data_IF_344393688501
#
_entry.id   IF_344393688501
#
_cell.length_a   1.000
_cell.length_b   1.000
_cell.length_c   1.000
_cell.angle_alpha   90.00
_cell.angle_beta   90.00
_cell.angle_gamma   90.00
#
_symmetry.space_group_name_H-M   'P 1'
#
loop_
_entity.id
_entity.type
_entity.pdbx_description
1 polymer ?
#
# COMPACT_ATOMS: atom_id res chain seq x y z
N UNK A 1 17.96 26.35 -13.70
CA UNK A 1 17.35 24.97 -14.73
C UNK A 1 17.94 23.82 -14.13
N UNK A 2 17.04 22.86 -14.45
CA UNK A 2 17.66 21.54 -13.84
C UNK A 2 18.66 20.98 -14.81
N UNK A 3 19.86 20.39 -14.98
CA UNK A 3 20.71 20.00 -15.74
C UNK A 3 20.31 18.78 -15.97
N UNK A 4 19.93 17.97 -15.12
CA UNK A 4 19.40 16.38 -15.03
C UNK A 4 19.02 15.88 -16.14
N UNK A 5 17.81 16.29 -17.06
CA UNK A 5 17.84 15.76 -18.37
C UNK A 5 18.71 16.03 -19.35
N UNK A 6 20.01 16.67 -19.28
CA UNK A 6 20.92 17.09 -20.01
C UNK A 6 22.28 15.99 -19.60
N UNK A 7 22.41 15.46 -18.63
CA UNK A 7 23.49 14.71 -17.72
C UNK A 7 23.11 13.33 -18.28
N UNK A 8 21.20 13.15 -17.84
CA UNK A 8 21.11 11.57 -18.28
C UNK A 8 21.18 11.80 -19.62
N UNK A 9 20.81 12.44 -20.21
CA UNK A 9 20.98 12.12 -21.93
C UNK A 9 22.52 12.01 -22.26
N UNK A 10 23.11 12.80 -21.99
CA UNK A 10 24.52 12.77 -21.86
C UNK A 10 25.36 11.43 -21.50
N UNK A 11 24.98 10.74 -20.41
CA UNK A 11 25.55 9.55 -20.08
C UNK A 11 24.62 8.32 -20.57
N UNK A 12 23.92 8.35 -21.46
CA UNK A 12 23.07 7.56 -22.47
C UNK A 12 23.62 7.51 -23.57
N UNK A 13 24.38 8.66 -24.42
CA UNK A 13 25.06 8.65 -25.41
C UNK A 13 26.00 7.64 -25.28
N UNK A 14 26.72 8.05 -24.33
CA UNK A 14 27.88 7.30 -23.80
C UNK A 14 28.24 5.64 -24.11
N UNK A 15 26.22 5.11 -23.52
CA UNK A 15 26.44 3.89 -22.99
C UNK A 15 26.36 3.20 -24.37
N UNK A 16 27.13 1.69 -24.61
CA UNK A 16 27.07 0.93 -25.61
C UNK A 16 25.71 -0.22 -25.45
N UNK A 17 25.25 -0.61 -25.93
CA UNK A 17 23.99 -1.59 -25.58
C UNK A 17 24.93 -3.27 -26.50
N UNK A 18 25.58 -3.95 -25.81
CA UNK A 18 25.76 -5.44 -25.86
C UNK A 18 25.71 -5.89 -27.27
N UNK A 19 24.40 -6.20 -27.35
CA UNK A 19 22.98 -6.60 -27.89
C UNK A 19 23.66 -6.44 -29.26
N UNK A 20 23.37 -4.93 -29.54
CA UNK A 20 23.59 -4.15 -30.82
C UNK A 20 24.42 -3.58 -31.47
N UNK A 21 25.41 -3.03 -30.59
CA UNK A 21 26.81 -2.53 -30.81
C UNK A 21 26.40 -1.26 -30.93
N UNK A 22 25.34 -0.33 -30.53
CA UNK A 22 25.03 0.99 -30.78
C UNK A 22 24.65 1.42 -29.55
N UNK A 23 24.97 2.73 -29.32
CA UNK A 23 24.00 3.52 -28.64
C UNK A 23 22.64 3.19 -28.19
N UNK A 24 22.54 3.35 -26.68
CA UNK A 24 21.76 3.03 -25.91
C UNK A 24 20.68 4.12 -26.70
N UNK A 25 19.32 3.48 -26.44
CA UNK A 25 18.35 4.43 -27.01
C UNK A 25 17.56 4.70 -26.11
N UNK A 26 16.49 5.75 -26.23
CA UNK A 26 15.44 5.78 -25.13
C UNK A 26 14.59 4.35 -24.90
N UNK A 27 14.14 4.26 -25.67
CA UNK A 27 13.13 2.76 -25.78
C UNK A 27 13.90 1.74 -24.59
N UNK A 28 15.14 1.17 -25.57
CA UNK A 28 15.78 0.60 -24.76
C UNK A 28 16.15 0.78 -22.93
N UNK A 29 16.45 2.12 -22.82
CA UNK A 29 16.76 2.29 -21.46
C UNK A 29 15.43 2.29 -20.71
N UNK A 30 14.11 2.38 -20.88
CA UNK A 30 12.73 2.04 -20.46
C UNK A 30 12.99 0.80 -20.12
N UNK A 31 13.80 -0.37 -21.32
CA UNK A 31 13.24 -1.80 -21.25
C UNK A 31 14.24 -2.54 -20.01
N UNK A 32 15.56 -2.03 -19.56
CA UNK A 32 16.78 -2.30 -18.67
C UNK A 32 16.12 -1.45 -17.94
N UNK A 33 14.91 -0.71 -17.50
CA UNK A 33 14.86 -0.75 -16.13
C UNK A 33 13.30 -1.06 -15.94
N UNK A 34 12.74 -1.90 -16.89
CA UNK A 34 11.53 -2.98 -16.71
C UNK A 34 12.11 -4.37 -16.04
N UNK A 35 13.03 -4.43 -16.56
CA UNK A 35 14.19 -6.27 -16.44
C UNK A 35 14.83 -6.15 -14.93
N UNK A 36 15.15 -4.55 -14.88
CA UNK A 36 15.48 -4.76 -13.18
C UNK A 36 14.58 -4.22 -12.09
N UNK A 37 13.43 -3.32 -12.22
CA UNK A 37 12.97 -3.05 -11.24
C UNK A 37 11.19 -3.71 -11.31
N UNK A 38 11.11 -4.40 -12.38
CA UNK A 38 9.69 -5.07 -12.73
C UNK A 38 9.02 -3.49 -13.17
N UNK A 39 8.85 -2.67 -13.39
CA UNK A 39 8.00 -1.38 -13.48
C UNK A 39 8.14 -0.64 -15.25
N UNK A 40 7.87 -0.89 -16.75
CA UNK A 40 7.42 -0.40 -17.27
C UNK A 40 7.50 0.78 -17.72
N UNK A 41 8.94 1.81 -18.45
CA UNK A 41 8.88 3.26 -18.83
C UNK A 41 9.13 2.87 -19.80
N UNK A 42 8.01 3.86 -20.85
CA UNK A 42 8.31 3.84 -21.94
C UNK A 42 9.45 4.96 -22.19
N UNK A 43 9.75 4.30 -24.18
CA UNK A 43 10.79 5.87 -24.61
C UNK A 43 10.42 7.34 -24.55
N UNK A 44 9.25 7.14 -24.69
CA UNK A 44 8.69 8.72 -24.20
C UNK A 44 8.72 9.09 -23.00
N UNK A 45 8.30 8.39 -21.83
CA UNK A 45 8.80 9.04 -20.64
C UNK A 45 10.26 9.08 -20.08
N UNK A 46 11.04 8.23 -20.92
CA UNK A 46 12.60 8.12 -20.87
C UNK A 46 12.84 10.31 -21.76
N UNK A 47 12.36 10.10 -22.81
CA UNK A 47 12.25 11.61 -23.26
C UNK A 47 12.02 12.51 -22.82
N UNK A 48 10.73 12.08 -22.06
CA UNK A 48 10.55 13.81 -20.89
C UNK A 48 11.34 13.98 -19.78
N UNK A 49 11.93 13.05 -19.11
CA UNK A 49 12.97 13.10 -18.67
C UNK A 49 14.38 13.83 -19.22
N UNK A 50 14.79 13.44 -20.16
CA UNK A 50 15.65 14.18 -21.07
C UNK A 50 15.44 15.86 -20.98
N UNK A 51 14.35 15.88 -21.55
CA UNK A 51 13.73 17.01 -21.96
C UNK A 51 13.12 18.19 -20.80
N UNK A 52 13.28 17.30 -19.53
CA UNK A 52 12.89 17.86 -18.16
C UNK A 52 11.56 18.75 -17.94
N UNK A 53 10.44 17.73 -19.38
CA UNK A 53 9.14 17.57 -18.91
C UNK A 53 8.51 17.16 -18.06
N UNK A 54 9.27 16.11 -17.56
CA UNK A 54 8.32 15.18 -16.37
C UNK A 54 9.87 15.06 -15.64
N UNK A 55 9.66 14.72 -14.15
CA UNK A 55 10.63 14.93 -13.02
C UNK A 55 10.53 13.64 -12.92
N UNK A 56 10.99 12.45 -12.27
CA UNK A 56 11.54 11.29 -11.52
C UNK A 56 11.44 11.82 -9.81
N UNK A 57 10.25 11.03 -9.16
CA UNK A 57 10.08 11.27 -7.53
C UNK A 57 11.14 11.26 -7.08
N UNK A 58 11.36 11.89 -6.21
CA UNK A 58 12.68 11.91 -5.30
C UNK A 58 12.53 10.90 -4.29
N UNK A 59 11.41 10.56 -4.23
CA UNK A 59 10.74 9.09 -3.43
C UNK A 59 11.07 8.03 -4.07
N UNK A 60 11.04 7.80 -5.16
CA UNK A 60 11.58 6.66 -5.74
C UNK A 60 12.87 6.50 -6.10
N UNK A 61 13.87 6.13 -4.95
CA UNK A 61 14.82 6.08 -5.05
C UNK A 61 15.41 4.68 -5.77
N UNK A 62 14.70 4.06 -5.64
CA UNK A 62 14.52 2.39 -6.54
C UNK A 62 15.27 2.71 -8.04
N UNK A 63 14.05 3.32 -8.67
CA UNK A 63 14.12 3.75 -9.93
C UNK A 63 15.61 4.87 -10.13
N UNK A 64 15.70 5.80 -9.07
CA UNK A 64 17.31 6.47 -9.00
C UNK A 64 18.51 5.55 -9.20
N UNK A 65 18.47 4.51 -7.89
CA UNK A 65 19.60 3.52 -8.11
C UNK A 65 19.89 2.78 -9.14
N UNK A 66 18.90 2.16 -10.21
CA UNK A 66 18.47 1.73 -11.07
C UNK A 66 19.15 2.12 -12.08
N UNK A 67 18.80 3.30 -12.43
CA UNK A 67 19.19 4.26 -13.18
C UNK A 67 20.45 4.30 -13.05
N UNK A 68 21.58 4.87 -12.12
CA UNK A 68 22.46 4.87 -12.08
C UNK A 68 23.24 3.36 -12.49
N UNK A 69 22.96 2.42 -12.34
CA UNK A 69 23.78 1.19 -11.89
C UNK A 69 23.66 0.68 -13.52
N UNK A 70 22.53 0.93 -14.61
CA UNK A 70 22.46 0.66 -15.84
C UNK A 70 23.59 1.15 -16.77
N UNK A 71 23.50 2.80 -16.45
CA UNK A 71 24.25 3.63 -16.85
C UNK A 71 25.46 3.34 -16.94
N UNK A 72 26.39 2.87 -15.45
CA UNK A 72 27.68 2.07 -15.01
C UNK A 72 27.47 1.21 -15.99
N UNK A 73 26.98 0.29 -15.68
CA UNK A 73 27.04 -1.02 -16.30
C UNK A 73 27.40 -1.16 -18.12
N UNK A 74 26.59 -0.21 -18.58
CA UNK A 74 26.75 -0.16 -19.98
C UNK A 74 27.84 1.32 -20.44
N UNK A 75 28.78 1.97 -19.53
CA UNK A 75 29.73 2.24 -19.56
C UNK A 75 29.30 3.90 -19.90
N UNK A 76 28.26 4.19 -19.60
CA UNK A 76 27.84 6.38 -19.20
C UNK A 76 28.61 6.56 -18.32
N UNK A 77 28.39 6.00 -17.28
CA UNK A 77 28.69 6.56 -16.12
C UNK A 77 30.39 5.96 -15.30
N UNK A 78 31.27 6.71 -15.05
CA UNK A 78 32.26 5.52 -14.96
C UNK A 78 32.80 5.67 -13.54
N UNK A 79 32.64 7.05 -12.66
CA UNK A 79 33.17 7.41 -11.26
C UNK A 79 31.39 7.31 -10.36
N UNK A 80 31.61 7.01 -9.23
CA UNK A 80 30.39 7.56 -8.09
C UNK A 80 30.48 9.32 -8.31
N UNK A 81 31.27 10.13 -8.46
CA UNK A 81 31.19 11.51 -8.97
C UNK A 81 30.57 11.83 -10.05
N UNK A 82 30.83 10.90 -11.18
CA UNK A 82 29.62 11.33 -11.91
C UNK A 82 28.21 10.69 -12.08
N UNK A 83 27.87 9.79 -11.21
CA UNK A 83 26.70 9.68 -10.48
C UNK A 83 26.07 10.42 -9.52
N UNK A 84 27.02 11.33 -8.76
CA UNK A 84 26.63 12.31 -7.65
C UNK A 84 26.30 13.59 -8.60
N UNK A 85 27.03 14.05 -9.38
CA UNK A 85 26.63 15.12 -10.09
C UNK A 85 25.13 14.86 -11.18
N UNK A 86 25.12 13.66 -11.40
CA UNK A 86 23.97 13.48 -11.98
C UNK A 86 22.64 13.62 -11.36
N UNK A 87 22.97 12.85 -10.14
CA UNK A 87 21.97 13.01 -8.50
C UNK A 87 21.60 14.23 -8.20
N UNK A 88 22.28 15.14 -8.15
CA UNK A 88 22.65 16.39 -7.35
C UNK A 88 21.91 17.65 -8.52
N UNK A 89 22.06 17.45 -9.88
CA UNK A 89 21.72 17.88 -10.98
C UNK A 89 20.10 18.01 -10.54
N UNK A 90 19.33 16.94 -10.45
CA UNK A 90 18.16 16.94 -10.49
C UNK A 90 17.27 17.09 -9.17
N UNK A 91 18.21 17.67 -8.00
CA UNK A 91 17.87 18.16 -6.61
C UNK A 91 17.79 16.32 -5.73
N UNK A 92 18.55 15.34 -6.39
CA UNK A 92 18.27 14.36 -5.61
C UNK A 92 19.65 14.19 -4.58
N UNK A 93 19.45 13.27 -3.57
CA UNK A 93 20.68 12.88 -2.65
C UNK A 93 21.52 12.40 -3.61
N UNK A 94 22.80 12.94 -2.90
CA UNK A 94 24.13 12.01 -3.53
C UNK A 94 24.16 10.37 -3.00
N UNK A 95 24.86 9.54 -3.65
CA UNK A 95 24.65 8.20 -3.35
C UNK A 95 25.34 8.05 -1.56
N UNK A 96 25.13 7.33 -0.91
CA UNK A 96 25.82 6.92 0.46
C UNK A 96 26.60 6.05 0.43
N UNK A 97 27.57 5.92 1.28
CA UNK A 97 28.86 4.94 1.31
C UNK A 97 28.84 4.00 0.82
N UNK A 98 27.25 2.90 1.66
CA UNK A 98 27.38 1.74 1.23
C UNK A 98 26.50 1.75 -0.39
N UNK A 99 25.89 2.50 -0.84
CA UNK A 99 25.70 2.26 -2.42
C UNK A 99 26.53 2.70 -3.00
N UNK A 100 27.33 3.68 -3.09
CA UNK A 100 28.69 3.98 -3.91
C UNK A 100 29.35 2.20 -4.19
N UNK A 101 29.79 1.82 -3.03
CA UNK A 101 30.41 0.07 -2.24
C UNK A 101 29.43 -0.89 -3.17
N UNK A 102 28.19 -1.17 -3.39
CA UNK A 102 27.78 -1.86 -4.23
C UNK A 102 27.80 -1.84 -5.80
N UNK A 103 27.45 0.00 -6.11
CA UNK A 103 27.62 -0.09 -7.21
C UNK A 103 28.79 0.32 -7.96
N UNK A 104 29.64 0.57 -7.40
CA UNK A 104 31.14 0.90 -7.83
C UNK A 104 32.24 0.16 -7.22
N UNK A 105 32.50 -1.50 -7.03
CA UNK A 105 32.97 -2.03 -6.06
C UNK A 105 34.45 -2.59 -7.16
N UNK A 106 35.67 -1.54 -5.97
CA UNK A 106 37.10 -1.07 -5.85
C UNK A 106 37.48 -0.79 -4.69
N UNK A 107 38.44 -0.65 -4.88
CA UNK A 107 39.12 -0.15 -3.39
C UNK A 107 39.48 1.69 -3.47
N UNK A 108 38.26 2.29 -3.15
CA UNK A 108 38.19 3.03 -2.60
C UNK A 108 38.85 3.27 -1.20
N UNK A 109 39.96 4.46 -1.30
CA UNK A 109 40.80 5.25 -0.09
C UNK A 109 39.54 5.74 0.33
N UNK A 110 38.95 4.94 1.80
CA UNK A 110 38.12 5.82 2.44
C UNK A 110 38.98 7.25 3.21
N UNK A 111 37.79 8.22 2.19
CA UNK A 111 38.41 9.40 2.78
C UNK A 111 37.79 9.37 4.46
N UNK A 112 38.78 9.41 5.69
CA UNK A 112 38.42 9.37 6.96
C UNK A 112 37.46 10.80 7.59
N UNK A 113 36.83 11.42 6.51
CA UNK A 113 35.65 12.74 6.78
C UNK A 113 34.77 12.20 7.64
N UNK A 114 34.54 12.69 8.76
CA UNK A 114 33.66 12.05 9.73
C UNK A 114 32.62 12.70 8.72
N UNK A 115 31.22 11.31 8.12
CA UNK A 115 29.94 11.81 7.68
C UNK A 115 28.76 12.27 8.57
N UNK A 116 28.18 12.97 7.89
CA UNK A 116 27.29 13.20 8.57
C UNK A 116 26.26 12.22 9.01
N UNK A 117 25.30 12.54 10.28
CA UNK A 117 24.99 11.34 10.48
C UNK A 117 23.69 11.21 9.71
N UNK A 118 23.48 9.72 9.06
CA UNK A 118 22.77 9.04 7.87
C UNK A 118 21.06 9.54 8.93
N UNK A 119 20.47 10.64 8.11
CA UNK A 119 19.25 10.82 8.05
C UNK A 119 18.52 9.95 7.22
N UNK A 120 18.51 8.79 8.07
CA UNK A 120 17.66 7.63 7.47
C UNK A 120 16.07 7.27 7.19
N UNK A 121 15.89 8.21 5.99
CA UNK A 121 15.16 7.67 5.53
C UNK A 121 14.69 6.88 4.63
N UNK A 122 14.90 5.21 4.87
CA UNK A 122 14.23 4.21 3.77
C UNK A 122 13.03 4.40 4.09
N UNK A 123 12.14 4.95 2.95
CA UNK A 123 10.85 4.94 2.49
C UNK A 123 11.06 3.20 1.99
N UNK A 124 10.46 2.23 3.07
CA UNK A 124 9.69 0.94 2.47
C UNK A 124 8.83 1.11 1.81
N UNK A 125 8.99 0.51 0.33
CA UNK A 125 7.70 0.36 -0.74
C UNK A 125 6.67 -0.33 0.25
N UNK A 126 5.67 -0.03 -0.25
CA UNK A 126 4.40 -0.46 0.85
C UNK A 126 3.71 -1.96 0.66
N UNK A 127 4.54 -1.76 -0.39
CA UNK A 127 4.05 -3.53 -0.75
C UNK A 127 4.97 -4.63 -0.66
N UNK A 128 6.53 -4.01 -0.25
CA UNK A 128 7.10 -5.21 0.07
C UNK A 128 6.95 -5.54 2.07
N UNK A 129 6.71 -4.27 2.25
CA UNK A 129 5.91 -4.85 4.12
C UNK A 129 5.23 -5.87 3.85
N UNK A 130 4.20 -5.70 3.04
CA UNK A 130 3.12 -6.85 3.03
C UNK A 130 3.25 -8.14 2.62
N UNK A 131 4.34 -8.58 1.30
CA UNK A 131 4.51 -9.65 1.06
C UNK A 131 5.86 -10.26 1.91
N UNK A 132 6.44 -9.73 2.55
CA UNK A 132 7.90 -10.24 3.27
C UNK A 132 7.01 -11.00 4.75
N UNK A 133 5.83 -10.10 5.23
CA UNK A 133 5.56 -10.54 6.43
C UNK A 133 4.55 -11.56 5.86
N UNK A 134 3.48 -12.06 4.68
CA UNK A 134 2.95 -13.52 4.55
C UNK A 134 3.46 -14.79 4.52
N UNK A 135 5.09 -14.56 4.12
CA UNK A 135 4.96 -15.97 3.39
C UNK A 135 6.15 -16.34 4.71
N UNK A 136 6.62 -15.28 5.49
CA UNK A 136 7.59 -16.19 6.33
C UNK A 136 8.62 -16.24 5.64
N UNK A 137 8.93 -16.61 4.85
CA UNK A 137 10.15 -17.28 4.18
C UNK A 137 11.09 -16.32 3.43
N UNK A 138 12.06 -16.17 3.90
CA UNK A 138 12.90 -15.19 3.21
C UNK A 138 13.21 -15.64 1.52
N UNK A 139 13.82 -14.44 0.71
CA UNK A 139 14.51 -14.70 -0.62
C UNK A 139 15.08 -16.24 -0.37
N UNK A 140 16.18 -16.00 0.32
CA UNK A 140 17.69 -17.02 1.00
C UNK A 140 16.96 -18.16 1.51
N UNK A 141 16.41 -18.12 2.39
CA UNK A 141 15.78 -19.31 2.54
C UNK A 141 15.12 -20.51 1.92
N UNK A 142 13.66 -19.55 1.19
CA UNK A 142 13.50 -20.35 0.00
C UNK A 142 14.59 -21.07 -1.14
N UNK A 143 15.42 -20.41 -1.47
CA UNK A 143 16.82 -20.34 -2.46
C UNK A 143 17.61 -21.99 -1.85
N UNK A 144 17.46 -21.74 -0.47
CA UNK A 144 18.30 -22.49 0.40
C UNK A 144 17.13 -24.04 0.50
N UNK A 145 15.72 -23.67 0.84
CA UNK A 145 14.95 -25.11 0.60
C UNK A 145 14.88 -25.69 -0.98
N UNK A 146 15.16 -24.82 -1.86
CA UNK A 146 15.06 -25.66 -3.26
C UNK A 146 16.15 -26.57 -3.74
N UNK A 147 17.22 -25.81 -3.44
CA UNK A 147 18.74 -26.79 -3.13
C UNK A 147 18.38 -27.86 -2.06
N UNK A 148 18.00 -27.90 -1.65
CA UNK A 148 17.82 -29.25 -0.30
C UNK A 148 16.70 -30.37 -0.96
N UNK A 149 16.19 -29.60 -1.77
CA UNK A 149 14.60 -30.47 -2.53
C UNK A 149 15.14 -30.90 -3.54
N UNK A 150 16.41 -30.50 -4.51
CA UNK A 150 17.24 -30.73 -5.66
C UNK A 150 17.99 -32.08 -5.54
N UNK A 151 18.76 -32.22 -4.14
CA UNK A 151 19.22 -33.57 -3.69
C UNK A 151 18.57 -35.07 -3.79
N UNK A 152 17.23 -34.87 -3.71
CA UNK A 152 16.32 -35.80 -3.82
C UNK A 152 15.53 -36.33 -5.20
N UNK A 153 14.69 -37.86 -4.55
CA UNK A 153 14.37 -38.50 -5.67
C UNK A 153 13.12 -37.43 -6.08
N UNK A 154 13.04 -37.34 -8.22
CA UNK A 154 12.51 -36.66 -8.98
C UNK A 154 10.65 -37.13 -8.30
N UNK A 155 9.79 -36.59 -7.96
CA UNK A 155 9.73 -35.08 -8.38
C UNK A 155 10.45 -34.31 -6.74
N UNK A 156 10.73 -32.97 -7.36
CA UNK A 156 11.36 -32.39 -5.79
C UNK A 156 10.48 -31.38 -4.94
N UNK A 157 8.71 -31.16 -6.38
CA UNK A 157 8.24 -30.36 -5.49
C UNK A 157 7.38 -30.35 -4.56
N UNK A 158 7.11 -31.99 -4.01
CA UNK A 158 6.32 -32.10 -2.74
C UNK A 158 7.20 -32.09 -1.57
N UNK A 159 8.43 -32.10 -1.50
CA UNK A 159 9.22 -32.01 -0.80
C UNK A 159 9.52 -30.12 -0.33
N UNK A 160 9.37 -29.72 -1.55
CA UNK A 160 9.65 -27.96 -1.14
C UNK A 160 7.64 -27.65 -0.84
N UNK A 161 6.79 -28.10 -0.95
CA UNK A 161 5.65 -27.64 -0.60
C UNK A 161 5.58 -28.16 0.87
N UNK A 162 5.90 -29.35 1.34
CA UNK A 162 6.07 -30.23 2.77
C UNK A 162 6.80 -29.39 4.10
N UNK A 163 7.93 -28.56 3.12
CA UNK A 163 8.88 -28.07 4.06
C UNK A 163 8.66 -26.42 4.07
N UNK A 164 7.53 -26.22 2.91
CA UNK A 164 7.21 -24.97 3.55
C UNK A 164 6.14 -24.67 4.29
N UNK A 165 5.24 -25.75 4.32
CA UNK A 165 4.12 -26.09 4.95
C UNK A 165 5.01 -26.52 6.97
N UNK A 166 5.54 -27.29 6.58
CA UNK A 166 6.03 -27.42 7.96
C UNK A 166 6.79 -26.28 8.41
N UNK A 167 7.49 -25.27 7.87
CA UNK A 167 7.81 -24.23 8.91
C UNK A 167 7.19 -22.84 8.63
N UNK A 168 6.01 -23.08 7.72
CA UNK A 168 4.74 -22.20 8.25
C UNK A 168 4.02 -22.61 9.43
N UNK A 169 3.52 -23.59 9.55
CA UNK A 169 3.41 -24.45 10.89
C UNK A 169 4.15 -24.75 12.09
N UNK A 170 5.04 -24.45 11.88
CA UNK A 170 6.34 -24.57 12.80
C UNK A 170 6.49 -23.14 13.71
N UNK A 171 6.08 -22.20 12.90
CA UNK A 171 6.01 -20.54 13.30
C UNK A 171 4.57 -19.96 13.35
N UNK A 172 3.47 -20.72 13.35
CA UNK A 172 2.22 -20.70 14.28
C UNK A 172 2.13 -20.91 15.30
N UNK A 173 1.83 -20.20 16.24
CA UNK A 173 1.69 -20.41 17.80
C UNK A 173 0.68 -20.84 18.30
N UNK A 174 -0.03 -21.02 19.60
CA UNK A 174 -0.95 -21.53 19.88
C UNK A 174 -1.88 -19.82 19.66
N UNK A 175 -0.96 -19.06 20.31
CA UNK A 175 -1.97 -17.62 19.99
C UNK A 175 -2.41 -16.95 19.15
N UNK A 176 -1.46 -17.61 17.71
CA UNK A 176 -1.93 -17.43 16.68
C UNK A 176 -3.37 -18.12 15.98
N UNK A 177 -3.25 -19.02 16.58
CA UNK A 177 -3.98 -19.93 16.02
C UNK A 177 -5.83 -19.86 16.84
N UNK A 178 -5.74 -19.03 17.79
CA UNK A 178 -6.84 -18.92 18.96
C UNK A 178 -6.81 -16.52 17.78
N UNK A 179 -5.44 -16.40 17.49
CA UNK A 179 -6.09 -15.20 17.05
C UNK A 179 -6.77 -15.25 15.75
N UNK A 180 -6.62 -16.49 14.58
CA UNK A 180 -6.87 -16.69 13.63
C UNK A 180 -8.92 -17.27 13.99
N UNK A 181 -9.05 -18.12 15.10
CA UNK A 181 -10.52 -18.28 15.06
C UNK A 181 -11.29 -17.24 15.56
N UNK A 182 -10.18 -16.21 16.07
CA UNK A 182 -11.39 -14.75 16.71
C UNK A 182 -11.41 -13.93 15.52
N UNK A 183 -10.81 -13.99 14.60
CA UNK A 183 -11.01 -13.23 13.16
C UNK A 183 -12.08 -14.06 12.16
N UNK A 184 -12.30 -15.43 12.27
CA UNK A 184 -13.55 -16.16 11.64
C UNK A 184 -14.80 -15.75 12.68
N UNK A 185 -14.56 -15.27 14.04
CA UNK A 185 -15.63 -15.09 14.90
C UNK A 185 -16.34 -13.70 14.28
N UNK A 186 -15.32 -12.60 14.65
CA UNK A 186 -15.26 -11.52 13.52
C UNK A 186 -15.77 -11.32 13.04
N UNK A 187 -15.71 -12.50 11.89
CA UNK A 187 -16.11 -12.27 10.25
C UNK A 187 -17.76 -12.86 10.41
N UNK A 188 -17.81 -13.93 11.30
CA UNK A 188 -19.37 -14.33 11.39
C UNK A 188 -20.49 -13.48 11.97
N UNK A 189 -19.76 -12.37 13.37
CA UNK A 189 -20.22 -11.42 13.79
C UNK A 189 -20.76 -9.98 12.22
N UNK A 190 -19.66 -10.17 11.65
CA UNK A 190 -19.86 -8.75 10.62
C UNK A 190 -20.78 -9.40 9.58
N UNK A 191 -20.78 -10.50 9.18
CA UNK A 191 -21.98 -11.12 8.22
C UNK A 191 -23.81 -11.16 8.83
N UNK A 192 -23.30 -11.31 10.27
CA UNK A 192 -24.89 -10.89 10.83
C UNK A 192 -25.35 -9.93 10.94
N UNK A 193 -24.34 -8.89 11.16
CA UNK A 193 -24.72 -7.70 11.66
C UNK A 193 -24.83 -6.36 10.78
N UNK A 194 -23.77 -6.76 9.36
CA UNK A 194 -23.64 -6.11 8.43
C UNK A 194 -24.15 -6.61 7.20
N UNK A 195 -24.11 -7.73 6.95
CA UNK A 195 -24.76 -8.01 5.26
C UNK A 195 -25.84 -7.68 5.26
N UNK A 196 -27.17 -7.54 5.78
CA UNK A 196 -28.46 -7.37 5.67
C UNK A 196 -28.54 -5.71 5.04
N UNK A 197 -28.05 -5.10 5.93
CA UNK A 197 -27.66 -3.64 5.62
C UNK A 197 -26.73 -3.54 3.82
N UNK A 198 -25.91 -4.45 3.30
CA UNK A 198 -25.81 -4.27 1.87
C UNK A 198 -27.17 -4.82 1.06
N UNK A 199 -27.68 -5.11 1.67
CA UNK A 199 -29.42 -5.52 -0.12
C UNK A 199 -30.54 -4.37 0.56
N UNK A 200 -29.88 -3.33 0.88
CA UNK A 200 -31.33 -2.63 0.88
C UNK A 200 -32.10 -2.16 0.28
N UNK A 201 -32.14 -2.45 -1.59
CA UNK A 201 -32.85 -2.67 -2.15
C UNK A 201 -34.27 -3.55 -2.03
N UNK A 202 -33.51 -4.88 -1.55
CA UNK A 202 -34.40 -6.33 -1.20
C UNK A 202 -35.08 -6.25 0.42
N UNK A 203 -34.74 -5.73 0.81
CA UNK A 203 -35.45 -5.25 2.34
C UNK A 203 -36.64 -4.64 2.38
N UNK A 204 -37.42 -5.64 2.74
CA UNK A 204 -38.91 -4.80 3.32
C UNK A 204 -38.90 -3.73 4.03
N UNK A 205 -39.85 -2.78 4.24
CA UNK A 205 -40.15 -1.89 4.81
C UNK A 205 -40.19 -2.21 6.31
N UNK A 206 -40.87 -3.20 6.90
CA UNK A 206 -41.20 -3.39 8.35
C UNK A 206 -39.44 -4.16 9.01
N UNK A 207 -38.59 -4.20 7.85
CA UNK A 207 -37.48 -4.92 8.55
C UNK A 207 -36.64 -3.89 8.29
N UNK A 208 -36.92 -2.82 7.52
CA UNK A 208 -35.63 -2.10 7.76
C UNK A 208 -35.01 -1.50 9.02
N UNK A 209 -35.77 -1.03 9.72
CA UNK A 209 -35.43 -0.51 11.26
C UNK A 209 -34.38 -1.74 11.85
N UNK A 210 -34.87 -2.65 11.84
CA UNK A 210 -34.01 -3.98 12.80
C UNK A 210 -32.73 -4.08 11.64
N UNK A 211 -32.77 -3.57 10.66
CA UNK A 211 -31.54 -4.27 9.54
C UNK A 211 -30.52 -2.55 10.13
N UNK A 212 -30.88 -1.43 9.92
CA UNK A 212 -30.38 -0.40 10.52
C UNK A 212 -30.25 -0.53 11.85
N UNK A 213 -30.47 -1.17 12.56
CA UNK A 213 -30.14 -1.54 14.06
C UNK A 213 -28.97 -1.96 14.26
N UNK A 214 -29.36 -2.83 13.64
CA UNK A 214 -28.08 -4.33 13.48
C UNK A 214 -26.93 -3.76 12.73
N UNK A 215 -26.82 -3.27 11.61
CA UNK A 215 -25.62 -2.38 11.26
C UNK A 215 -25.48 -1.12 12.32
N UNK A 216 -25.82 -0.46 13.12
CA UNK A 216 -25.04 0.42 14.17
C UNK A 216 -24.85 -0.29 14.49
N UNK A 217 -25.52 -1.74 15.66
CA UNK A 217 -24.38 -2.26 16.20
C UNK A 217 -23.01 -2.88 15.92
N UNK A 218 -23.16 -3.27 14.90
CA UNK A 218 -22.07 -3.75 14.22
C UNK A 218 -20.69 -2.98 13.86
N UNK A 219 -21.32 -1.56 13.51
CA UNK A 219 -20.51 -0.60 12.91
C UNK A 219 -19.78 0.25 14.67
N UNK A 220 -20.13 -0.20 15.46
CA UNK A 220 -19.71 0.15 17.11
C UNK A 220 -19.16 -0.89 17.22
N UNK A 221 -19.28 -2.46 17.17
CA UNK A 221 -18.59 -3.30 17.67
C UNK A 221 -17.29 -3.72 16.66
N UNK A 222 -17.60 -3.79 16.14
CA UNK A 222 -16.43 -4.60 14.98
C UNK A 222 -15.43 -3.80 14.65
N UNK A 223 -15.29 -2.61 14.82
CA UNK A 223 -13.66 -1.65 14.40
C UNK A 223 -12.77 -1.72 16.03
N UNK A 224 -13.88 -1.72 17.00
CA UNK A 224 -13.19 -1.92 18.30
C UNK A 224 -12.55 -3.39 18.01
N UNK A 225 -13.36 -4.55 17.79
CA UNK A 225 -12.37 -5.77 17.78
C UNK A 225 -11.48 -6.48 16.78
N UNK A 226 -11.48 -5.40 15.76
CA UNK A 226 -10.34 -4.69 14.57
C UNK A 226 -9.72 -4.56 14.78
N UNK A 227 -8.82 -3.33 15.79
CA UNK A 227 -8.28 -2.87 16.39
C UNK A 227 -7.81 -3.54 17.02
N UNK A 228 -8.32 -3.99 18.22
CA UNK A 228 -8.26 -5.24 18.88
C UNK A 228 -6.87 -6.54 18.62
N UNK A 229 -7.45 -6.70 17.23
CA UNK A 229 -6.50 -7.80 16.73
C UNK A 229 -5.47 -7.56 16.12
N UNK A 230 -5.51 -6.39 15.96
CA UNK A 230 -4.41 -5.50 14.98
C UNK A 230 -3.18 -5.76 15.32
N UNK A 231 -2.78 -5.64 16.44
CA UNK A 231 -1.73 -5.67 17.33
C UNK A 231 -0.52 -5.07 17.22
N UNK A 232 -0.67 -3.68 17.03
CA UNK A 232 0.69 -3.18 16.19
C UNK A 232 1.74 -3.14 17.74
N UNK A 233 1.09 -3.23 18.90
CA UNK A 233 2.64 -2.63 19.50
C UNK A 233 3.45 -4.13 19.72
N UNK A 234 3.28 -5.13 18.97
CA UNK A 234 4.30 -6.51 18.81
C UNK A 234 5.71 -5.92 17.28
N UNK A 235 4.62 -4.73 16.93
CA UNK A 235 5.85 -4.58 15.40
C UNK A 235 7.21 -3.81 16.00
N UNK A 236 7.97 -4.33 15.48
CA UNK A 236 9.83 -3.60 15.41
C UNK A 236 9.51 -1.85 15.73
N UNK A 237 9.25 -1.68 14.56
CA UNK A 237 8.88 -0.03 14.22
C UNK A 237 8.36 0.51 15.55
N UNK A 238 7.58 0.05 16.31
CA UNK A 238 6.82 0.97 17.02
C UNK A 238 7.19 0.43 18.18
N UNK A 239 7.88 -0.51 18.20
CA UNK A 239 8.59 -0.53 19.85
C UNK A 239 10.10 0.18 19.92
N UNK A 240 10.76 0.24 18.88
CA UNK A 240 12.48 1.17 18.37
C UNK A 240 11.68 2.68 18.38
N UNK A 241 10.58 3.04 18.49
CA UNK A 241 9.65 4.43 18.64
C UNK A 241 9.43 4.84 19.89
N UNK A 242 9.61 3.74 20.94
CA UNK A 242 8.79 3.70 22.48
C UNK A 242 7.08 3.99 22.39
N UNK A 243 6.77 3.63 21.33
CA UNK A 243 5.28 3.80 21.22
C UNK A 243 4.89 2.34 21.56
N UNK A 244 5.20 1.39 21.51
CA UNK A 244 4.45 -0.04 21.51
C UNK A 244 3.27 0.10 21.90
N UNK A 245 3.52 0.63 23.47
CA UNK A 245 2.40 0.58 25.02
C UNK A 245 1.75 2.32 25.18
N UNK A 246 1.94 2.58 24.53
CA UNK A 246 1.27 4.35 23.79
C UNK A 246 -0.40 4.06 23.91
N UNK A 247 -0.93 4.58 24.33
CA UNK A 247 -2.55 4.61 24.54
C UNK A 247 -2.71 5.60 23.41
N UNK A 248 -1.70 6.02 23.11
CA UNK A 248 -2.14 7.15 21.95
C UNK A 248 -1.94 6.54 20.57
N UNK A 249 -1.65 5.50 20.58
CA UNK A 249 -0.99 4.50 19.48
C UNK A 249 -2.26 3.55 19.68
N UNK A 250 -2.77 2.88 20.44
CA UNK A 250 -4.36 1.95 20.28
C UNK A 250 -4.81 2.85 20.07
N UNK A 251 -5.23 3.69 20.54
CA UNK A 251 -6.49 4.89 20.07
C UNK A 251 -6.50 5.03 18.54
N UNK A 252 -5.14 5.47 17.80
CA UNK A 252 -5.12 5.57 16.48
C UNK A 252 -5.51 4.19 16.24
N UNK A 253 -4.95 2.93 16.33
CA UNK A 253 -5.23 1.84 15.58
C UNK A 253 -7.09 1.49 15.80
N UNK A 254 -7.66 1.92 16.64
CA UNK A 254 -8.93 1.74 16.81
C UNK A 254 -9.70 2.34 15.89
N UNK A 255 -9.75 3.62 15.78
CA UNK A 255 -9.47 4.77 14.99
C UNK A 255 -9.44 4.67 13.13
N UNK A 256 -8.42 3.99 13.33
CA UNK A 256 -7.91 3.47 11.86
C UNK A 256 -8.94 2.56 11.38
N UNK A 257 -8.97 1.40 12.18
CA UNK A 257 -10.03 0.47 11.87
C UNK A 257 -11.58 1.16 11.63
N UNK A 258 -12.04 1.70 12.17
CA UNK A 258 -13.19 2.92 12.18
C UNK A 258 -13.67 3.23 10.63
N UNK A 259 -12.78 4.20 10.53
CA UNK A 259 -11.83 4.98 9.33
C UNK A 259 -12.00 3.73 7.85
N UNK A 260 -11.24 2.70 8.24
CA UNK A 260 -11.18 1.57 6.96
C UNK A 260 -12.16 0.71 7.02
N UNK A 261 -13.06 0.58 8.03
CA UNK A 261 -14.00 -0.07 8.04
C UNK A 261 -15.46 0.61 7.11
N UNK A 262 -15.64 1.63 7.58
CA UNK A 262 -16.74 2.47 7.18
C UNK A 262 -16.33 2.78 5.19
N UNK A 263 -15.05 2.97 4.95
CA UNK A 263 -14.84 3.36 3.97
C UNK A 263 -15.11 1.99 2.85
N UNK A 264 -14.83 0.33 3.83
CA UNK A 264 -14.95 -0.35 3.30
C UNK A 264 -16.78 -1.03 2.95
N UNK A 265 -17.14 -0.97 3.59
CA UNK A 265 -18.93 -1.05 4.04
C UNK A 265 -19.00 0.14 2.44
N UNK A 266 -19.07 1.33 2.46
CA UNK A 266 -19.21 2.01 1.82
C UNK A 266 -19.14 1.35 0.00
N UNK A 267 -17.86 1.01 -0.06
CA UNK A 267 -17.26 0.41 -1.75
C UNK A 267 -18.24 -0.88 -1.88
N UNK A 268 -18.61 -1.83 -0.62
CA UNK A 268 -19.52 -2.41 -1.02
C UNK A 268 -20.95 -2.45 -1.03
N UNK A 269 -21.34 -1.22 -0.12
CA UNK A 269 -22.74 -1.23 -0.68
C UNK A 269 -22.86 -0.45 -1.85
N UNK A 270 -21.95 0.71 -2.82
CA UNK A 270 -21.86 0.79 -4.00
C UNK A 270 -22.04 -0.69 -5.01
N UNK A 271 -21.16 -1.39 -4.39
CA UNK A 271 -21.03 -2.89 -5.64
C UNK A 271 -22.33 -3.36 -5.44
N UNK A 272 -23.06 -3.42 -4.45
CA UNK A 272 -24.13 -4.42 -4.27
C UNK A 272 -25.40 -3.23 -4.61
N UNK A 273 -24.99 -2.13 -4.65
CA UNK A 273 -26.48 -1.31 -5.56
C UNK A 273 -26.31 -1.40 -6.78
N UNK A 274 -25.01 -1.23 -7.25
CA UNK A 274 -24.51 -1.84 -9.01
C UNK A 274 -25.63 -2.72 -9.27
N UNK A 275 -24.70 -4.33 -8.67
CA UNK A 275 -25.18 -5.66 -9.22
C UNK A 275 -26.73 -5.60 -8.79
N UNK A 276 -27.49 -4.47 -8.45
CA UNK A 276 -28.99 -4.72 -8.11
C UNK A 276 -29.35 -4.14 -8.89
N UNK A 277 -28.95 -3.15 -9.47
CA UNK A 277 -29.65 -2.67 -11.00
C UNK A 277 -29.34 -3.33 -12.16
N UNK A 278 -28.06 -3.70 -12.20
CA UNK A 278 -27.73 -5.14 -12.97
C UNK A 278 -28.89 -6.36 -13.65
N UNK A 279 -29.82 -6.10 -11.97
CA UNK A 279 -30.36 -7.52 -12.01
C UNK A 279 -29.70 -8.88 -11.82
N UNK A 280 -27.94 -8.38 -11.17
CA UNK A 280 -27.35 -9.79 -10.82
C UNK A 280 -27.57 -10.44 -9.71
N UNK A 281 -27.62 -11.55 -10.25
CA UNK A 281 -28.16 -12.99 -8.96
C UNK A 281 -26.68 -12.86 -8.12
N UNK A 282 -26.75 -12.84 -6.76
CA UNK A 282 -26.20 -12.97 -5.68
C UNK A 282 -25.14 -14.18 -5.61
N UNK A 283 -24.56 -14.54 -5.88
CA UNK A 283 -23.72 -15.76 -5.27
C UNK A 283 -23.33 -15.79 -4.31
N UNK A 284 -23.46 -17.07 -3.50
CA UNK A 284 -23.03 -17.33 -2.07
C UNK A 284 -21.65 -16.72 -1.56
N UNK A 285 -21.07 -16.99 -2.16
CA UNK A 285 -19.51 -16.27 -2.16
C UNK A 285 -18.82 -15.19 -2.62
N UNK A 286 -20.19 -14.57 -3.14
CA UNK A 286 -20.09 -13.34 -3.10
C UNK A 286 -20.48 -11.95 -2.19
N UNK A 287 -21.48 -12.94 -1.26
CA UNK A 287 -21.77 -12.12 0.14
C UNK A 287 -20.88 -13.00 1.23
N UNK A 288 -19.91 -13.60 0.94
CA UNK A 288 -19.02 -13.47 1.87
C UNK A 288 -17.47 -12.51 1.87
N UNK A 289 -17.57 -12.33 0.37
CA UNK A 289 -16.87 -11.40 0.01
C UNK A 289 -16.94 -9.56 0.77
N UNK A 290 -18.52 -9.34 0.30
CA UNK A 290 -18.95 -8.52 0.88
C UNK A 290 -19.06 -8.03 2.41
N UNK A 291 -19.00 -9.22 3.35
CA UNK A 291 -19.18 -9.19 4.79
C UNK A 291 -17.50 -9.08 4.91
N UNK A 292 -16.40 -9.79 4.39
CA UNK A 292 -14.83 -9.90 4.79
C UNK A 292 -14.17 -8.52 4.38
N UNK A 293 -14.82 -7.53 3.70
CA UNK A 293 -14.29 -6.51 2.71
C UNK A 293 -14.04 -5.43 3.61
N UNK A 294 -15.36 -5.02 4.72
CA UNK A 294 -15.41 -3.81 5.47
C UNK A 294 -14.20 -4.30 6.68
N UNK A 295 -14.18 -5.62 6.61
CA UNK A 295 -13.11 -5.96 8.14
C UNK A 295 -11.52 -6.06 7.19
N UNK A 296 -11.20 -6.20 6.26
CA UNK A 296 -9.95 -6.30 5.62
C UNK A 296 -9.53 -4.37 5.58
N UNK A 297 -10.43 -4.08 4.67
CA UNK A 297 -10.34 -2.78 4.67
C UNK A 297 -10.02 -1.81 6.35
N UNK A 298 -10.74 -2.16 7.04
CA UNK A 298 -10.68 -1.79 8.43
C UNK A 298 -9.12 -1.99 9.30
N UNK A 299 -8.30 -3.88 9.02
CA UNK A 299 -7.20 -3.90 9.32
C UNK A 299 -6.03 -3.28 8.65
N UNK A 300 -6.31 -3.02 7.16
CA UNK A 300 -5.42 -2.05 6.76
C UNK A 300 -5.53 -0.83 6.71
N UNK A 301 -6.53 -0.11 7.53
CA UNK A 301 -6.73 1.42 8.09
C UNK A 301 -6.56 1.20 9.69
N UNK A 302 -6.34 0.08 10.11
CA UNK A 302 -5.54 0.14 11.23
C UNK A 302 -4.21 0.14 11.99
N UNK A 303 -3.76 -0.34 10.81
CA UNK A 303 -2.23 -0.02 10.46
C UNK A 303 -2.34 0.96 9.67
N UNK A 304 -2.34 1.28 8.55
CA UNK A 304 -1.91 2.32 7.77
C UNK A 304 -2.19 3.95 8.40
N UNK A 305 -2.80 4.31 9.53
CA UNK A 305 -3.69 5.31 9.76
C UNK A 305 -2.42 6.14 11.05
N UNK A 306 -2.11 5.24 12.08
CA UNK A 306 -1.02 5.65 12.83
C UNK A 306 0.25 5.96 12.04
N UNK A 307 0.22 4.77 11.39
CA UNK A 307 2.00 4.88 10.61
C UNK A 307 1.70 6.60 9.98
N UNK A 308 1.06 6.80 9.03
CA UNK A 308 1.18 7.90 8.08
C UNK A 308 0.55 9.49 9.28
N UNK A 309 -0.06 9.41 10.47
CA UNK A 309 0.11 10.17 11.02
C UNK A 309 1.44 10.71 12.03
N UNK A 310 1.83 9.19 12.27
CA UNK A 310 3.31 9.56 12.92
C UNK A 310 4.41 9.89 11.26
N UNK A 311 4.14 9.72 9.91
CA UNK A 311 5.04 9.80 8.94
C UNK A 311 5.29 11.54 9.12
N UNK A 312 3.74 12.10 9.14
CA UNK A 312 3.24 13.31 8.37
C UNK A 312 4.22 14.09 9.82
N UNK A 313 3.60 13.68 10.97
CA UNK A 313 3.90 15.10 11.86
C UNK A 313 5.38 14.20 12.90
N UNK A 314 6.03 13.41 12.76
CA UNK A 314 7.06 12.79 13.26
C UNK A 314 6.96 12.49 14.65
N UNK A 315 5.23 12.58 15.14
CA UNK A 315 5.41 11.90 16.82
C UNK A 315 3.57 12.31 16.81
N UNK A 316 3.25 10.92 17.76
CA UNK A 316 1.70 10.69 17.75
C UNK A 316 1.32 11.88 19.10
N UNK A 317 -0.14 12.70 18.17
CA UNK A 317 -0.47 13.24 19.85
C UNK A 317 -1.81 13.26 19.70
N UNK A 318 -2.58 13.03 20.52
CA UNK A 318 -4.23 13.09 20.61
C UNK A 318 -4.42 13.58 19.54
N UNK A 319 -4.46 15.70 19.74
CA UNK A 319 -4.25 16.75 19.50
C UNK A 319 -4.63 16.64 17.35
N UNK A 320 -3.43 15.77 17.25
CA UNK A 320 -3.57 15.46 15.45
C UNK A 320 -4.39 14.33 14.67
N UNK A 321 -5.40 13.93 15.51
CA UNK A 321 -5.88 13.22 15.40
C UNK A 321 -7.28 13.16 15.54
N UNK A 322 -7.83 14.19 16.40
CA UNK A 322 -9.29 14.48 17.00
C UNK A 322 -10.57 14.21 16.12
N UNK A 323 -10.00 14.66 14.81
CA UNK A 323 -10.96 14.18 13.78
C UNK A 323 -11.77 13.01 13.53
N UNK A 324 -10.98 12.05 14.08
CA UNK A 324 -10.77 10.74 13.42
C UNK A 324 -12.35 10.16 14.35
N UNK A 325 -12.22 10.67 16.13
CA UNK A 325 -13.51 10.53 16.67
C UNK A 325 -14.80 10.73 16.42
N UNK A 326 -15.00 11.33 15.53
CA UNK A 326 -16.55 11.88 14.78
C UNK A 326 -16.77 10.48 13.96
N UNK A 327 -15.78 9.45 13.56
CA UNK A 327 -15.98 7.86 12.82
C UNK A 327 -16.56 7.27 13.62
N UNK A 328 -16.46 7.54 15.27
CA UNK A 328 -16.96 6.49 15.79
C UNK A 328 -18.82 6.48 15.92
N UNK A 329 -19.16 7.70 15.62
CA UNK A 329 -20.73 8.25 15.36
C UNK A 329 -21.02 7.90 13.71
N UNK A 330 -20.29 7.93 12.68
CA UNK A 330 -20.16 7.45 11.07
C UNK A 330 -21.50 6.35 11.54
N UNK A 331 -21.34 5.36 12.27
CA UNK A 331 -22.28 4.14 11.65
C UNK A 331 -23.34 4.29 12.24
N UNK A 332 -23.78 4.76 13.31
CA UNK A 332 -25.11 5.42 13.89
C UNK A 332 -26.05 6.08 12.95
N UNK A 333 -24.92 7.43 12.77
CA UNK A 333 -25.69 8.71 11.74
C UNK A 333 -26.18 7.67 10.47
N UNK A 334 -25.30 6.77 9.62
CA UNK A 334 -25.47 5.86 8.54
C UNK A 334 -26.91 5.35 8.73
N UNK A 335 -27.19 4.83 9.56
CA UNK A 335 -27.81 3.77 10.01
C UNK A 335 -29.27 4.69 9.96
N UNK A 336 -28.84 5.58 10.54
CA UNK A 336 -30.31 6.89 10.58
C UNK A 336 -30.46 7.32 9.10
N UNK A 337 -29.18 8.06 8.62
CA UNK A 337 -29.87 8.01 7.01
C UNK A 337 -30.31 7.01 6.06
N UNK A 338 -30.08 5.83 6.21
CA UNK A 338 -30.63 4.59 5.47
C UNK A 338 -31.94 4.27 5.68
N UNK A 339 -32.46 4.84 6.71
CA UNK A 339 -34.12 5.05 7.51
C UNK A 339 -34.56 6.18 6.62
N UNK A 340 -33.55 7.15 7.12
CA UNK A 340 -34.86 8.61 6.68
C UNK A 340 -34.93 8.37 5.12
N UNK A 341 -33.88 7.89 4.61
CA UNK A 341 -34.02 7.71 2.72
C UNK A 341 -34.06 6.36 2.64
N UNK A 342 -34.95 5.56 2.92
CA UNK A 342 -34.95 4.29 2.80
C UNK A 342 -36.28 4.54 1.61
N UNK A 343 -37.27 5.17 0.92
CA UNK A 343 -37.65 4.92 -0.02
C UNK A 343 -36.57 5.04 -1.27
N UNK A 344 -35.84 5.98 -1.08
CA UNK A 344 -34.68 6.10 -2.25
C UNK A 344 -33.89 5.22 -2.59
N UNK A 345 -33.49 4.10 -1.49
CA UNK A 345 -32.62 3.35 -1.65
C UNK A 345 -33.04 1.79 -2.01
N UNK A 346 -34.70 2.01 -1.67
CA UNK A 346 -35.55 0.58 -1.88
C UNK A 346 -35.60 0.73 -3.51
N UNK A 347 -35.50 2.24 -4.00
CA UNK A 347 -35.69 2.20 -5.79
C UNK A 347 -34.33 2.25 -6.05
N UNK A 348 -34.13 0.83 -6.78
CA UNK A 348 -32.73 0.17 -7.66
C UNK A 348 -31.65 1.84 -8.34
N UNK A 349 -32.90 2.78 -8.97
CA UNK A 349 -32.41 3.59 -9.59
C UNK A 349 -32.22 4.65 -8.93
N UNK A 350 -32.82 5.27 -7.72
CA UNK A 350 -32.99 6.71 -7.69
C UNK A 350 -31.36 6.06 -6.62
N UNK A 351 -31.63 4.89 -5.86
CA UNK A 351 -29.99 4.34 -5.12
C UNK A 351 -28.82 4.70 -5.57
N UNK A 352 -29.14 4.21 -6.93
CA UNK A 352 -27.94 4.07 -7.69
C UNK A 352 -27.35 6.19 -8.42
N UNK A 353 -28.48 6.40 -8.94
CA UNK A 353 -28.49 8.09 -8.74
C UNK A 353 -27.86 8.74 -7.98
N UNK A 354 -28.34 8.54 -6.48
CA UNK A 354 -27.88 9.31 -5.34
C UNK A 354 -25.83 9.01 -5.02
N UNK A 355 -25.79 7.47 -5.06
CA UNK A 355 -24.45 7.14 -5.20
C UNK A 355 -23.42 7.35 -6.19
N UNK A 356 -23.90 7.29 -7.33
CA UNK A 356 -23.32 8.25 -8.88
C UNK A 356 -22.59 9.44 -8.21
N UNK A 357 -24.18 10.11 -7.87
CA UNK A 357 -23.90 11.59 -7.71
C UNK A 357 -22.86 12.39 -6.67
N UNK A 358 -23.13 11.55 -5.19
CA UNK A 358 -21.82 11.24 -3.98
C UNK A 358 -20.68 11.15 -4.96
N UNK A 359 -20.29 10.08 -5.37
CA UNK A 359 -19.14 9.51 -6.03
C UNK A 359 -18.41 10.78 -6.68
N UNK A 360 -19.49 11.72 -7.62
CA UNK A 360 -19.24 12.91 -8.65
C UNK A 360 -18.53 13.96 -8.02
N UNK A 361 -19.39 14.26 -6.70
CA UNK A 361 -18.99 15.00 -5.78
C UNK A 361 -17.36 15.11 -5.31
N UNK A 362 -17.68 13.79 -4.46
CA UNK A 362 -15.66 13.27 -4.08
C UNK A 362 -14.95 12.95 -4.70
N UNK A 363 -15.17 12.64 -6.25
CA UNK A 363 -13.67 13.05 -7.25
C UNK A 363 -13.63 14.42 -7.42
N UNK A 364 -14.65 15.48 -7.74
CA UNK A 364 -14.25 16.80 -8.51
C UNK A 364 -13.93 17.20 -7.02
N UNK A 365 -14.38 16.76 -5.66
CA UNK A 365 -13.68 17.47 -4.76
C UNK A 365 -12.17 17.34 -4.78
N UNK A 366 -11.37 15.74 -4.95
CA UNK A 366 -10.67 15.81 -4.82
C UNK A 366 -9.72 15.92 -6.34
N UNK A 367 -10.21 16.23 -7.35
CA UNK A 367 -9.74 16.83 -8.17
C UNK A 367 -9.01 18.09 -7.97
N UNK A 368 -10.24 19.06 -7.26
CA UNK A 368 -9.64 20.56 -7.07
C UNK A 368 -8.60 20.23 -6.41
N UNK A 369 -8.80 19.61 -5.03
CA UNK A 369 -7.30 19.65 -4.05
C UNK A 369 -6.37 19.26 -4.92
N UNK A 370 -5.71 18.50 -6.24
CA UNK A 370 -5.07 18.46 -6.13
C UNK A 370 -4.70 19.28 -7.67
N UNK A 371 -5.74 19.94 -8.07
CA UNK A 371 -5.15 20.78 -9.18
C UNK A 371 -4.67 22.11 -7.94
N UNK A 372 -5.32 22.79 -6.86
CA UNK A 372 -4.76 23.56 -5.85
C UNK A 372 -2.96 23.34 -5.28
N UNK A 373 -3.04 22.04 -5.78
CA UNK A 373 -1.65 21.62 -5.21
C UNK A 373 0.19 21.70 -5.95
N UNK A 374 -0.90 22.31 -7.01
CA UNK A 374 0.11 22.13 -8.29
C UNK A 374 1.10 23.64 -7.71
N UNK A 375 2.02 24.15 -8.02
CA UNK A 375 2.77 25.46 -7.44
C UNK A 375 2.17 26.56 -9.05
N UNK A 376 1.74 27.39 -8.85
CA UNK A 376 1.98 27.85 -10.04
C UNK A 376 3.33 27.85 -10.68
N UNK A 377 3.70 27.80 -12.11
CA UNK A 377 4.67 27.97 -12.75
C UNK A 377 4.96 28.97 -12.60
N UNK A 378 6.25 29.13 -11.90
CA UNK A 378 7.38 30.56 -11.86
C UNK A 378 7.96 30.90 -13.62
#
# INVERSE_FOLDING_TARGET
MNEFGKLLRFYREQCRDPSTGKRLTQERLGDLLFDEIGVHYSGAAVSDWERNESRINADDWLLLLSLVKILKQYGGIKSPEDADRLLESGNYRALNPLEKADLFPGPFEADDSPAPPPVSRESPSNLQFLFKDISGVSRAEFKEILNQARSGPQPAWPRVAVTVIRKFTDRISAFDVLRAILWVWIWIVAYWLVAPSLQWALIKEADAVQTAILYAIGSLILPPLIGAMTGTGKKGFWREKGLSSSLVLHLYVHQGAYVGFHVGYFFMFLFTSVQNLLGAQTAIWSEFIKAAFPIAVGYAGALLIPYNLWLAYGQLRLKDGGIFFVFVLLGPLWAWFFLEFYPVFASPVLGALVILAAMTILAASEARKNRKAKPAPD
#
